data_IF_214809788994
#
_entry.id   IF_214809788994
#
_cell.length_a   1.000
_cell.length_b   1.000
_cell.length_c   1.000
_cell.angle_alpha   90.00
_cell.angle_beta   90.00
_cell.angle_gamma   90.00
#
_symmetry.space_group_name_H-M   'P 1'
#
loop_
_entity.id
_entity.type
_entity.pdbx_description
1 polymer ?
#
# COMPACT_ATOMS: atom_id res chain seq x y z
N UNK A 1 -1.39 -13.82 3.96
CA UNK A 1 -0.45 -13.06 2.76
C UNK A 1 -0.74 -12.15 2.02
N UNK A 2 -2.39 -12.03 1.45
CA UNK A 2 -2.66 -12.03 0.45
C UNK A 2 -2.34 -13.00 -0.83
N UNK A 3 -2.12 -12.46 -2.12
CA UNK A 3 -1.48 -13.51 -3.37
C UNK A 3 -0.16 -13.39 -4.28
N UNK A 4 1.01 -12.56 -3.09
CA UNK A 4 1.85 -12.11 -3.38
C UNK A 4 2.95 -12.71 -3.13
N UNK A 5 2.48 -12.74 -1.50
CA UNK A 5 3.26 -13.41 -0.24
C UNK A 5 2.82 -14.43 -0.13
N UNK A 6 3.74 -15.58 0.11
CA UNK A 6 2.89 -17.18 0.33
C UNK A 6 3.70 -16.99 1.70
N UNK A 7 2.73 -17.29 2.50
CA UNK A 7 3.17 -17.68 4.11
C UNK A 7 4.08 -18.46 4.40
N UNK A 8 4.49 -19.38 3.63
CA UNK A 8 5.99 -20.67 3.58
C UNK A 8 7.29 -19.64 3.09
N UNK A 9 7.16 -17.82 2.88
CA UNK A 9 8.55 -17.71 2.20
C UNK A 9 8.88 -16.56 3.50
N UNK A 10 8.43 -17.21 4.84
CA UNK A 10 8.56 -16.41 6.18
C UNK A 10 9.96 -17.09 6.49
N UNK A 11 11.02 -16.78 7.08
CA UNK A 11 12.33 -17.60 7.44
C UNK A 11 11.78 -18.26 8.54
N UNK A 12 12.16 -19.78 9.20
CA UNK A 12 12.03 -20.52 9.90
C UNK A 12 12.17 -19.93 11.32
N UNK A 13 12.63 -19.05 11.50
CA UNK A 13 13.11 -18.42 13.23
C UNK A 13 11.59 -17.55 13.24
N UNK A 14 11.65 -16.32 12.39
CA UNK A 14 10.45 -15.56 12.29
C UNK A 14 8.66 -16.58 12.32
N UNK A 15 8.76 -17.81 11.64
CA UNK A 15 7.46 -18.57 11.94
C UNK A 15 7.89 -19.22 13.23
N UNK A 16 8.68 -19.71 13.89
CA UNK A 16 9.10 -19.91 15.33
C UNK A 16 8.74 -19.33 16.41
N UNK A 17 9.10 -17.91 16.09
CA UNK A 17 8.43 -16.95 16.86
C UNK A 17 6.71 -16.62 17.02
N UNK A 18 6.26 -16.89 15.77
CA UNK A 18 4.64 -17.12 16.14
C UNK A 18 4.37 -18.03 16.15
N UNK A 19 4.48 -19.22 16.11
CA UNK A 19 3.98 -20.53 17.18
C UNK A 19 4.32 -20.72 18.23
N UNK A 20 5.40 -20.67 19.08
CA UNK A 20 5.47 -20.36 20.06
C UNK A 20 4.62 -19.09 20.54
N UNK A 21 4.30 -17.88 20.44
CA UNK A 21 3.29 -16.95 20.74
C UNK A 21 1.89 -17.55 20.81
N UNK A 22 1.34 -18.17 19.18
CA UNK A 22 0.22 -18.35 19.14
C UNK A 22 -0.25 -19.44 20.61
N UNK A 23 0.97 -20.76 20.95
CA UNK A 23 1.17 -21.95 21.82
C UNK A 23 0.26 -21.06 23.24
N UNK A 24 1.01 -19.85 23.65
CA UNK A 24 0.72 -18.87 24.65
C UNK A 24 -0.67 -18.28 24.91
N UNK A 25 -1.41 -18.23 24.17
CA UNK A 25 -2.35 -16.99 23.96
C UNK A 25 -4.08 -18.66 24.06
N UNK A 26 -4.98 -18.16 24.55
CA UNK A 26 -5.66 -19.20 24.90
C UNK A 26 -7.04 -19.59 23.69
N UNK A 27 -6.68 -18.58 22.66
CA UNK A 27 -7.58 -18.37 21.63
C UNK A 27 -7.30 -19.34 20.46
N UNK A 28 -8.14 -19.68 19.91
CA UNK A 28 -8.18 -20.68 18.44
C UNK A 28 -7.90 -19.81 16.89
N UNK A 29 -6.29 -20.21 16.42
CA UNK A 29 -5.81 -19.26 15.45
C UNK A 29 -5.83 -19.93 14.90
N UNK A 30 -6.30 -19.40 13.21
CA UNK A 30 -6.30 -19.69 11.99
C UNK A 30 -5.48 -19.12 10.80
N UNK A 31 -4.32 -20.15 10.70
CA UNK A 31 -3.71 -19.54 9.94
C UNK A 31 -3.32 -19.93 8.37
N UNK A 32 -3.85 -19.08 7.09
CA UNK A 32 -3.74 -19.53 6.21
C UNK A 32 -1.86 -19.64 6.01
N UNK A 33 -1.82 -21.23 5.75
CA UNK A 33 -0.17 -21.64 5.12
C UNK A 33 -0.12 -22.70 4.34
N UNK A 34 0.60 -22.70 2.75
CA UNK A 34 0.74 -23.13 1.90
C UNK A 34 0.94 -24.18 1.73
N UNK A 35 2.54 -25.02 2.38
CA UNK A 35 3.41 -25.90 2.93
C UNK A 35 2.54 -26.77 3.97
N UNK A 36 3.71 -27.60 4.47
CA UNK A 36 3.60 -28.30 5.56
C UNK A 36 4.30 -27.83 7.03
N UNK A 37 3.60 -27.97 7.93
CA UNK A 37 3.88 -27.51 9.17
C UNK A 37 3.39 -28.42 10.33
N UNK A 38 4.49 -29.12 10.67
CA UNK A 38 4.69 -30.46 11.63
C UNK A 38 4.63 -30.18 12.99
N UNK A 39 4.97 -29.68 13.38
CA UNK A 39 5.76 -28.87 14.93
C UNK A 39 4.39 -27.74 14.99
N UNK A 40 3.02 -27.80 14.68
CA UNK A 40 2.14 -26.40 15.10
C UNK A 40 0.97 -26.32 16.52
N UNK A 41 1.20 -25.38 17.50
CA UNK A 41 0.35 -26.12 18.34
C UNK A 41 -0.86 -26.40 18.30
N UNK A 42 -1.62 -27.32 19.40
CA UNK A 42 -2.69 -27.70 19.02
C UNK A 42 -4.43 -26.83 19.24
N UNK A 43 -3.94 -25.55 19.42
CA UNK A 43 -4.94 -24.32 18.65
C UNK A 43 -4.87 -23.67 17.54
N UNK A 44 -3.98 -24.04 17.16
CA UNK A 44 -3.33 -23.99 15.59
C UNK A 44 -3.64 -24.84 14.29
N UNK A 45 -4.95 -24.22 13.81
CA UNK A 45 -5.46 -24.76 12.47
C UNK A 45 -4.79 -23.89 10.94
N UNK A 46 -4.24 -24.97 10.22
CA UNK A 46 -3.26 -24.18 9.18
C UNK A 46 -4.45 -25.21 7.76
N UNK A 47 -4.41 -24.13 7.06
CA UNK A 47 -5.25 -24.33 5.40
C UNK A 47 -4.43 -23.63 4.61
N UNK A 48 -4.37 -24.13 3.37
CA UNK A 48 -3.89 -23.70 1.92
C UNK A 48 -4.23 -22.30 1.57
N UNK A 49 -5.66 -22.72 1.70
CA UNK A 49 -7.24 -22.02 1.29
C UNK A 49 -7.81 -21.72 2.30
N UNK A 50 -8.37 -20.28 2.67
CA UNK A 50 -9.47 -20.39 3.56
C UNK A 50 -10.89 -19.05 3.03
N UNK A 51 -12.20 -19.08 3.47
CA UNK A 51 -13.30 -18.01 3.09
C UNK A 51 -12.67 -17.04 4.27
N UNK A 52 -11.84 -16.22 3.77
CA UNK A 52 -11.17 -15.13 4.02
C UNK A 52 -13.02 -14.08 4.79
N UNK A 53 -13.25 -13.81 4.24
CA UNK A 53 -14.56 -12.81 4.00
C UNK A 53 -15.43 -13.41 5.06
N UNK A 54 -16.13 -13.90 5.23
CA UNK A 54 -16.86 -15.63 6.08
C UNK A 54 -16.10 -15.50 7.14
N UNK A 55 -15.39 -15.45 7.20
CA UNK A 55 -14.23 -15.83 8.81
C UNK A 55 -14.21 -14.26 9.49
N UNK A 56 -14.29 -13.55 8.72
CA UNK A 56 -14.26 -12.18 9.45
C UNK A 56 -15.07 -11.85 9.43
N UNK A 57 -16.65 -11.96 9.18
CA UNK A 57 -17.82 -12.11 9.66
C UNK A 57 -18.36 -12.95 10.98
N UNK A 58 -17.60 -13.85 11.01
CA UNK A 58 -18.03 -14.59 11.73
C UNK A 58 -17.84 -13.84 13.83
N UNK A 59 -18.64 -13.96 14.39
CA UNK A 59 -19.06 -13.04 15.57
C UNK A 59 -17.90 -13.40 17.03
N UNK A 60 -17.30 -14.76 16.75
CA UNK A 60 -16.17 -14.74 17.46
C UNK A 60 -14.96 -14.59 17.03
N UNK A 61 -14.44 -13.76 15.81
CA UNK A 61 -13.13 -13.29 15.21
C UNK A 61 -13.15 -11.70 16.32
N UNK A 62 -11.52 -11.94 16.75
CA UNK A 62 -11.49 -11.08 17.85
C UNK A 62 -10.04 -10.16 17.27
N UNK A 63 -9.29 -10.89 16.21
CA UNK A 63 -8.30 -10.22 16.20
C UNK A 63 -8.17 -10.45 14.45
N UNK A 64 -7.43 -9.79 13.75
CA UNK A 64 -6.90 -9.68 12.35
C UNK A 64 -5.62 -9.98 11.83
N UNK A 65 -4.71 -10.85 12.06
CA UNK A 65 -3.25 -10.42 11.70
C UNK A 65 -3.15 -10.31 10.49
N UNK A 66 -2.43 -9.23 9.25
CA UNK A 66 -2.54 -9.54 8.29
C UNK A 66 -1.20 -8.71 8.01
N UNK A 67 -0.92 -8.42 6.57
CA UNK A 67 0.21 -7.60 5.75
C UNK A 67 -0.67 -6.08 5.48
N UNK A 68 -1.74 -5.96 5.77
CA UNK A 68 -2.16 -4.60 5.50
C UNK A 68 -2.78 -4.39 4.29
N UNK A 69 -2.62 -5.32 2.94
CA UNK A 69 -3.01 -4.97 1.86
C UNK A 69 -4.40 -4.69 1.58
N UNK A 70 -4.86 -4.13 0.75
CA UNK A 70 -6.28 -2.73 0.45
C UNK A 70 -7.65 -3.76 0.80
N UNK A 71 -7.76 -4.80 0.05
CA UNK A 71 -8.55 -5.41 0.41
C UNK A 71 -8.99 -6.02 1.48
N UNK A 72 -8.06 -6.73 2.23
CA UNK A 72 -8.17 -7.57 2.96
C UNK A 72 -8.21 -6.67 4.67
N UNK A 73 -8.05 -5.25 4.39
CA UNK A 73 -7.73 -3.82 5.08
C UNK A 73 -9.06 -4.00 5.24
N UNK A 74 -10.13 -3.35 3.87
CA UNK A 74 -11.24 -2.98 3.86
C UNK A 74 -12.09 -4.11 4.44
N UNK A 75 -12.26 -5.43 4.27
CA UNK A 75 -13.15 -6.11 4.79
C UNK A 75 -12.47 -6.32 6.31
N UNK A 76 -11.56 -5.96 6.78
CA UNK A 76 -11.30 -6.37 8.41
C UNK A 76 -12.37 -4.74 9.15
N UNK A 77 -12.04 -3.84 8.23
CA UNK A 77 -13.00 -2.25 8.52
C UNK A 77 -14.04 -2.83 8.34
N UNK A 78 -14.83 -3.65 7.24
CA UNK A 78 -16.22 -3.75 6.87
C UNK A 78 -16.80 -4.83 8.27
N UNK A 79 -15.92 -5.69 8.52
CA UNK A 79 -16.42 -6.25 10.08
C UNK A 79 -16.21 -5.84 11.37
N UNK A 80 -15.46 -4.78 11.66
CA UNK A 80 -15.40 -4.43 12.50
C UNK A 80 -14.18 -5.24 13.28
N UNK A 81 -13.48 -5.60 13.35
CA UNK A 81 -12.38 -6.76 13.28
C UNK A 81 -11.04 -5.88 13.54
N UNK A 82 -10.63 -5.48 14.79
CA UNK A 82 -9.13 -5.30 14.71
C UNK A 82 -8.06 -5.96 13.78
N UNK A 83 -6.69 -4.46 13.71
CA UNK A 83 -5.78 -5.29 12.21
C UNK A 83 -4.23 -5.53 13.46
N UNK A 84 -3.98 -6.51 13.51
CA UNK A 84 -2.56 -6.44 13.94
C UNK A 84 -1.38 -6.39 12.23
N UNK A 85 -0.85 -5.62 12.11
CA UNK A 85 -0.45 -5.65 10.87
C UNK A 85 1.00 -5.84 10.51
N UNK A 86 1.68 -6.56 9.77
CA UNK A 86 3.04 -6.75 9.06
C UNK A 86 3.13 -6.70 8.04
N UNK A 87 3.15 -5.12 7.90
CA UNK A 87 3.60 -4.58 5.96
C UNK A 87 4.87 -5.14 5.62
N UNK A 88 4.90 -5.34 4.55
CA UNK A 88 5.78 -5.74 3.83
C UNK A 88 6.54 -4.82 2.89
N UNK A 89 5.41 -4.34 1.93
CA UNK A 89 5.58 -3.30 0.93
C UNK A 89 4.62 -2.94 -0.05
N UNK A 90 4.88 -2.11 -0.53
CA UNK A 90 3.72 -0.99 -1.52
C UNK A 90 2.92 -0.50 -0.87
N UNK A 91 1.65 -0.25 -0.98
CA UNK A 91 0.35 0.60 -0.35
C UNK A 91 0.40 0.34 1.22
N UNK A 92 0.60 -1.01 1.30
CA UNK A 92 0.02 -1.60 2.69
C UNK A 92 0.30 -0.90 4.22
N UNK A 93 1.38 0.02 4.15
CA UNK A 93 1.52 0.70 5.40
C UNK A 93 0.86 1.91 5.17
N UNK A 94 0.56 2.69 3.82
CA UNK A 94 -0.32 3.47 4.06
C UNK A 94 -1.83 2.93 4.36
N UNK A 95 -2.02 1.64 4.39
CA UNK A 95 -3.49 1.36 4.28
C UNK A 95 -3.84 1.40 5.56
N UNK A 96 -2.62 0.18 6.32
CA UNK A 96 -3.14 0.41 8.17
C UNK A 96 -2.81 1.37 8.63
N UNK A 97 -2.13 2.58 8.30
CA UNK A 97 -1.78 3.84 9.05
C UNK A 97 -3.22 4.33 9.28
N UNK A 98 -4.18 4.49 7.73
CA UNK A 98 -5.26 5.07 8.33
C UNK A 98 -5.85 4.56 9.13
N UNK A 99 -6.47 2.60 9.61
CA UNK A 99 -7.09 2.29 10.39
C UNK A 99 -6.22 2.74 11.59
N UNK A 100 -5.06 2.51 12.36
CA UNK A 100 -4.38 2.75 13.36
C UNK A 100 -4.64 4.38 13.70
N UNK A 101 -4.26 5.40 12.97
CA UNK A 101 -5.00 6.50 13.32
C UNK A 101 -6.51 6.43 13.75
N UNK A 102 -7.23 5.69 13.57
CA UNK A 102 -8.70 5.57 13.76
C UNK A 102 -8.56 4.57 15.45
N UNK A 103 -7.17 4.01 15.98
CA UNK A 103 -7.49 3.22 17.05
C UNK A 103 -8.13 1.61 17.22
N UNK A 104 -8.14 1.21 15.98
CA UNK A 104 -8.69 0.29 15.13
C UNK A 104 -7.29 -0.59 14.49
N UNK A 105 -6.23 -0.70 14.61
CA UNK A 105 -4.69 -1.16 14.02
C UNK A 105 -3.60 -0.97 15.02
N UNK A 106 -2.45 -1.96 14.87
CA UNK A 106 -1.31 -2.08 15.53
C UNK A 106 -0.29 -2.23 14.30
N UNK A 107 0.85 -1.82 14.24
CA UNK A 107 1.48 -2.03 13.15
C UNK A 107 2.89 -2.67 14.14
N UNK A 108 3.56 -3.96 13.60
CA UNK A 108 4.87 -4.06 13.63
C UNK A 108 5.85 -4.01 12.61
N UNK A 109 6.92 -4.54 12.49
CA UNK A 109 7.94 -3.98 10.98
C UNK A 109 8.38 -5.41 11.30
N UNK A 110 8.62 -6.17 9.89
CA UNK A 110 8.79 -7.46 9.87
C UNK A 110 10.12 -7.25 9.93
N UNK A 111 11.10 -6.66 9.79
CA UNK A 111 12.57 -6.42 10.48
C UNK A 111 12.89 -6.81 11.82
N UNK A 112 12.06 -6.40 12.82
CA UNK A 112 12.59 -6.00 13.90
C UNK A 112 11.27 -7.06 14.87
N UNK A 113 10.74 -7.44 14.20
CA UNK A 113 9.74 -8.65 14.87
C UNK A 113 10.50 -9.44 15.63
N UNK A 114 10.06 -9.60 16.79
CA UNK A 114 10.97 -10.41 18.28
C UNK A 114 9.47 -10.86 19.10
N UNK A 115 9.65 -12.03 19.83
CA UNK A 115 8.55 -13.11 20.39
C UNK A 115 8.13 -11.84 21.68
N UNK A 116 8.63 -11.71 22.05
CA UNK A 116 8.19 -10.68 23.31
C UNK A 116 6.95 -9.60 22.60
N UNK A 117 7.68 -8.65 21.95
CA UNK A 117 6.78 -7.84 21.06
C UNK A 117 5.56 -8.48 20.80
N UNK A 118 5.42 -9.02 19.42
CA UNK A 118 4.42 -9.91 19.16
C UNK A 118 3.82 -10.62 19.61
N UNK A 119 3.52 -11.29 21.50
CA UNK A 119 3.32 -11.49 22.22
C UNK A 119 2.64 -10.09 22.84
N UNK A 120 2.94 -9.22 23.20
CA UNK A 120 2.56 -7.95 23.84
C UNK A 120 1.71 -7.52 23.28
N UNK A 121 1.80 -6.90 21.56
CA UNK A 121 0.80 -6.83 20.84
C UNK A 121 -0.49 -7.37 20.58
N UNK A 122 -0.25 -8.95 20.26
CA UNK A 122 -1.07 -9.78 20.54
C UNK A 122 -2.51 -10.24 21.74
N UNK A 123 -1.58 -9.78 23.00
CA UNK A 123 -1.99 -9.90 23.85
C UNK A 123 -2.90 -8.40 24.57
N UNK A 124 -2.43 -7.57 24.19
CA UNK A 124 -2.96 -6.25 24.51
C UNK A 124 -4.38 -6.27 23.56
N UNK A 125 -3.98 -6.31 22.26
CA UNK A 125 -5.65 -6.17 21.52
C UNK A 125 -5.99 -7.09 21.68
N UNK A 126 -5.78 -8.39 22.26
CA UNK A 126 -6.99 -9.13 22.36
C UNK A 126 -7.67 -8.96 23.87
N UNK A 127 -6.73 -8.46 24.70
CA UNK A 127 -7.41 -8.03 26.35
C UNK A 127 -8.28 -6.60 26.77
N UNK A 128 -7.60 -6.09 25.77
CA UNK A 128 -8.33 -4.06 25.87
C UNK A 128 -9.55 -4.02 25.09
N UNK A 129 -10.07 -3.49 25.63
CA UNK A 129 -11.86 -3.70 24.71
C UNK A 129 -11.74 -2.50 23.84
N UNK A 130 -10.77 -1.58 23.85
CA UNK A 130 -10.95 -0.25 23.27
C UNK A 130 -10.56 -0.85 21.59
N UNK A 131 -9.93 -1.82 21.47
CA UNK A 131 -9.40 -1.95 19.74
C UNK A 131 -10.85 -2.06 19.29
N UNK A 132 -11.60 -3.36 19.88
CA UNK A 132 -13.10 -3.69 19.15
C UNK A 132 -13.38 -3.02 19.16
N UNK A 133 -14.30 -1.94 20.26
CA UNK A 133 -14.75 -1.20 19.87
C UNK A 133 -14.63 0.46 18.93
N UNK A 134 -13.42 0.23 18.73
CA UNK A 134 -12.66 1.02 17.90
C UNK A 134 -13.03 0.90 16.06
N UNK A 135 -12.96 -0.87 16.55
CA UNK A 135 -12.96 -1.38 14.98
C UNK A 135 -14.27 -1.16 14.60
N UNK A 136 -15.23 -1.36 15.41
CA UNK A 136 -17.13 -1.35 15.44
C UNK A 136 -17.12 0.02 14.77
N UNK A 137 -16.68 0.99 15.89
CA UNK A 137 -17.28 2.61 15.07
C UNK A 137 -16.53 2.77 13.88
N UNK A 138 -15.68 2.46 13.48
CA UNK A 138 -15.16 3.01 12.03
C UNK A 138 -16.03 1.66 11.45
N UNK A 139 -16.20 0.58 11.58
CA UNK A 139 -17.29 -0.02 10.95
C UNK A 139 -18.65 0.35 10.18
N UNK A 140 -19.08 1.27 11.93
CA UNK A 140 -20.36 1.90 11.29
C UNK A 140 -20.29 3.00 10.44
N UNK A 141 -19.43 3.80 10.66
CA UNK A 141 -19.35 5.09 9.63
C UNK A 141 -18.89 4.19 8.35
N UNK A 142 -17.58 3.38 8.11
CA UNK A 142 -17.58 2.84 6.88
C UNK A 142 -18.14 2.19 5.85
N UNK A 143 -19.70 1.92 6.97
CA UNK A 143 -20.98 1.13 6.06
C UNK A 143 -22.26 2.27 6.26
N UNK A 144 -22.02 2.97 6.23
CA UNK A 144 -22.89 4.07 6.53
C UNK A 144 -22.73 5.16 5.54
N UNK A 145 -23.33 5.05 3.82
CA UNK A 145 -23.25 5.43 2.85
C UNK A 145 -24.85 5.71 2.59
N UNK A 146 -25.02 6.65 1.42
CA UNK A 146 -26.19 6.77 0.80
C UNK A 146 -27.14 5.50 -0.24
N UNK A 147 -26.16 4.59 -0.51
CA UNK A 147 -26.43 3.13 -1.41
C UNK A 147 -25.30 2.19 -0.42
N UNK A 148 -25.86 1.16 -1.02
CA UNK A 148 -25.17 0.04 -0.57
C UNK A 148 -24.24 -0.33 -2.18
N UNK A 149 -23.13 -0.83 -1.37
CA UNK A 149 -22.05 -1.53 -3.09
C UNK A 149 -23.01 -1.94 -3.57
N UNK A 150 -23.72 -2.79 -3.60
CA UNK A 150 -24.34 -3.75 -4.96
C UNK A 150 -25.37 -2.21 -5.76
N UNK A 151 -25.66 -1.50 -5.29
CA UNK A 151 -26.78 -0.50 -5.84
C UNK A 151 -26.22 0.45 -6.43
N UNK A 152 -24.98 0.64 -6.03
CA UNK A 152 -23.86 1.66 -6.27
C UNK A 152 -23.73 0.96 -7.61
N UNK A 153 -23.22 0.02 -7.86
CA UNK A 153 -22.96 -0.67 -8.90
C UNK A 153 -23.58 -0.75 -9.94
N UNK A 154 -24.45 -1.18 -9.66
CA UNK A 154 -26.03 -1.50 -10.15
C UNK A 154 -26.42 0.04 -11.23
N UNK A 155 -26.27 1.55 -10.43
CA UNK A 155 -26.54 2.40 -10.63
C UNK A 155 -25.25 2.92 -11.52
N UNK A 156 -24.26 2.75 -11.20
CA UNK A 156 -23.22 3.34 -12.09
C UNK A 156 -23.53 1.94 -13.94
N UNK A 157 -23.32 1.24 -13.34
CA UNK A 157 -22.87 0.31 -14.84
C UNK A 157 -24.43 0.01 -15.65
N UNK A 158 -25.66 0.88 -15.03
CA UNK A 158 -26.76 1.53 -15.93
C UNK A 158 -26.26 2.86 -16.50
N UNK A 159 -25.77 3.58 -15.45
CA UNK A 159 -25.58 4.92 -15.84
C UNK A 159 -24.65 4.64 -17.40
N UNK A 160 -23.56 4.35 -17.46
CA UNK A 160 -22.59 3.91 -18.73
C UNK A 160 -23.29 3.51 -19.34
N UNK A 161 -24.49 2.67 -19.48
CA UNK A 161 -24.95 2.10 -20.62
C UNK A 161 -26.36 3.36 -21.06
N UNK A 162 -27.20 3.86 -20.37
CA UNK A 162 -27.98 5.44 -20.94
C UNK A 162 -27.29 6.36 -21.49
N UNK A 163 -26.11 6.14 -20.87
CA UNK A 163 -25.26 7.48 -21.79
C UNK A 163 -23.98 6.87 -23.09
N UNK A 164 -24.76 5.55 -23.39
CA UNK A 164 -24.10 4.76 -24.68
C UNK A 164 -22.12 4.99 -24.64
N UNK A 165 -21.98 4.84 -23.33
CA UNK A 165 -20.53 4.45 -23.05
C UNK A 165 -19.99 5.37 -22.09
N UNK A 166 -21.13 6.62 -21.59
CA UNK A 166 -20.22 8.02 -21.14
C UNK A 166 -18.90 9.04 -21.37
N UNK A 167 -18.79 9.11 -22.42
CA UNK A 167 -17.69 9.66 -23.25
C UNK A 167 -17.30 10.69 -22.64
N UNK A 168 -17.95 11.33 -21.84
CA UNK A 168 -17.86 12.79 -20.85
C UNK A 168 -17.29 11.99 -19.39
N UNK A 169 -17.53 10.74 -18.77
CA UNK A 169 -16.23 10.77 -17.85
C UNK A 169 -15.26 9.57 -18.24
N UNK A 170 -14.59 9.60 -19.73
CA UNK A 170 -13.78 9.41 -20.12
C UNK A 170 -12.30 10.12 -19.82
N UNK A 171 -11.32 9.88 -19.35
CA UNK A 171 -10.02 10.93 -19.21
C UNK A 171 -9.82 10.90 -20.72
N UNK A 172 -9.16 12.55 -21.10
CA UNK A 172 -8.90 12.67 -22.31
C UNK A 172 -8.10 12.37 -22.92
N UNK A 173 -7.34 11.55 -22.40
CA UNK A 173 -5.81 11.13 -22.46
C UNK A 173 -6.30 9.51 -23.51
N UNK A 174 -7.64 8.97 -23.24
CA UNK A 174 -7.48 7.45 -23.89
C UNK A 174 -7.80 7.63 -25.33
N UNK A 175 -7.98 8.39 -26.03
CA UNK A 175 -8.62 9.14 -27.10
C UNK A 175 -7.06 10.07 -27.54
N UNK A 176 -6.14 9.90 -27.05
CA UNK A 176 -4.53 10.66 -27.07
C UNK A 176 -3.84 10.05 -28.04
N UNK A 177 -3.33 10.69 -29.28
CA UNK A 177 -1.90 10.01 -29.65
C UNK A 177 -0.59 9.77 -28.90
N UNK A 178 -0.30 8.91 -28.82
CA UNK A 178 1.00 8.65 -28.09
C UNK A 178 1.98 9.91 -27.73
N UNK A 179 2.05 10.30 -29.32
CA UNK A 179 3.19 11.89 -29.01
C UNK A 179 2.29 12.94 -28.36
N UNK A 180 1.15 13.05 -27.78
CA UNK A 180 0.54 14.27 -26.95
C UNK A 180 0.58 13.64 -25.91
N UNK A 181 0.56 11.97 -25.78
CA UNK A 181 0.41 11.89 -24.32
C UNK A 181 1.43 12.12 -23.56
N UNK A 182 3.01 11.63 -24.15
CA UNK A 182 4.02 12.08 -23.82
C UNK A 182 5.11 13.88 -23.63
N UNK A 183 3.69 14.54 -24.24
CA UNK A 183 4.31 15.92 -24.78
C UNK A 183 5.67 15.75 -25.62
N UNK A 184 5.73 15.64 -26.71
CA UNK A 184 6.70 15.67 -27.39
C UNK A 184 7.35 16.91 -27.89
N UNK A 185 6.04 17.58 -27.75
CA UNK A 185 6.55 18.90 -28.23
C UNK A 185 6.94 19.94 -27.30
N UNK A 186 6.15 19.32 -26.17
CA UNK A 186 7.25 20.75 -24.87
C UNK A 186 8.21 20.04 -24.79
N UNK A 187 8.86 18.46 -24.73
CA UNK A 187 10.06 18.60 -24.42
C UNK A 187 11.02 19.10 -25.39
N UNK A 188 10.48 18.53 -27.11
CA UNK A 188 10.99 19.52 -27.86
C UNK A 188 11.85 21.11 -27.78
N UNK A 189 11.04 21.62 -27.30
CA UNK A 189 10.92 23.44 -26.86
C UNK A 189 11.54 23.71 -25.56
N UNK A 190 12.05 22.83 -24.59
CA UNK A 190 12.48 22.62 -23.44
C UNK A 190 14.13 22.15 -24.18
N UNK A 191 14.48 21.33 -24.76
CA UNK A 191 15.20 20.71 -25.39
C UNK A 191 16.42 22.08 -26.26
N UNK A 192 15.47 22.45 -27.39
CA UNK A 192 15.65 23.48 -28.22
C UNK A 192 16.29 24.65 -27.21
N UNK A 193 15.06 24.98 -26.21
CA UNK A 193 15.47 26.29 -25.21
C UNK A 193 16.84 25.90 -24.78
N UNK A 194 17.21 24.77 -23.60
CA UNK A 194 18.74 24.63 -23.38
C UNK A 194 19.53 24.94 -23.58
N UNK A 195 19.72 24.29 -25.30
CA UNK A 195 20.82 24.26 -26.12
C UNK A 195 21.18 25.19 -26.60
N UNK A 196 20.05 26.17 -26.93
CA UNK A 196 20.10 27.25 -27.19
C UNK A 196 20.69 28.31 -25.87
N UNK A 197 20.15 28.36 -25.14
CA UNK A 197 21.08 28.52 -23.50
C UNK A 197 22.98 28.64 -23.71
N UNK A 198 23.13 27.05 -24.10
CA UNK A 198 24.51 26.61 -23.70
C UNK A 198 25.28 26.86 -24.91
N UNK A 199 24.82 27.12 -26.39
CA UNK A 199 25.04 27.93 -27.21
C UNK A 199 25.44 29.07 -27.27
N UNK A 200 24.89 30.17 -27.02
CA UNK A 200 24.21 31.25 -26.25
C UNK A 200 25.97 31.00 -25.38
N UNK A 201 26.05 30.79 -24.00
CA UNK A 201 27.12 30.72 -23.30
C UNK A 201 28.46 30.45 -23.57
N UNK A 202 28.39 29.27 -24.67
CA UNK A 202 29.67 29.14 -25.59
C UNK A 202 30.37 29.92 -26.34
N UNK A 203 29.13 30.55 -27.30
CA UNK A 203 29.50 31.55 -27.90
C UNK A 203 30.11 33.16 -27.19
N UNK A 204 29.41 33.28 -26.06
CA UNK A 204 29.68 34.78 -24.98
C UNK A 204 30.99 34.41 -24.57
N UNK A 205 31.26 33.25 -24.24
CA UNK A 205 32.80 32.62 -23.44
C UNK A 205 33.39 32.82 -24.29
N UNK A 206 33.71 32.19 -25.76
CA UNK A 206 34.47 31.89 -26.71
C UNK A 206 34.86 33.63 -27.14
N UNK A 207 33.97 34.30 -27.25
CA UNK A 207 34.22 36.17 -27.68
C UNK A 207 34.74 36.58 -26.40
N UNK A 208 34.50 36.15 -25.37
CA UNK A 208 35.86 36.71 -24.29
C UNK A 208 36.86 36.58 -24.01
N UNK A 209 37.13 35.34 -24.26
CA UNK A 209 38.43 34.73 -24.47
C UNK A 209 39.31 35.07 -25.92
N UNK A 210 38.63 35.44 -26.97
CA UNK A 210 39.55 35.80 -28.13
C UNK A 210 39.85 37.37 -27.95
N UNK A 211 38.57 38.19 -27.44
CA UNK A 211 39.27 39.60 -26.76
C UNK A 211 40.08 39.22 -26.10
N UNK A 212 40.78 38.68 -24.77
CA UNK A 212 41.67 38.43 -24.27
C UNK A 212 42.72 37.99 -24.65
N UNK A 213 43.05 37.01 -25.36
CA UNK A 213 44.13 36.87 -26.81
C UNK A 213 44.49 38.12 -27.43
N UNK A 214 43.84 38.65 -28.36
CA UNK A 214 43.57 40.05 -28.85
C UNK A 214 44.44 41.05 -27.83
N UNK A 215 43.85 41.33 -26.67
CA UNK A 215 44.23 42.49 -26.13
C UNK A 215 45.83 42.33 -25.76
N UNK A 216 46.05 41.39 -25.09
CA UNK A 216 47.30 40.54 -24.86
C UNK A 216 48.50 40.85 -25.92
N UNK A 217 47.76 40.36 -26.88
CA UNK A 217 48.61 40.16 -28.49
C UNK A 217 49.62 41.70 -28.70
N UNK A 218 48.04 42.64 -28.21
CA UNK A 218 48.60 44.12 -28.62
C UNK A 218 49.38 44.49 -27.49
N UNK A 219 49.07 44.41 -26.12
CA UNK A 219 50.05 44.87 -25.06
C UNK A 219 51.73 44.47 -25.27
N UNK A 220 51.91 43.19 -26.14
CA UNK A 220 53.22 43.03 -26.28
C UNK A 220 53.44 43.74 -27.23
N UNK A 221 53.15 44.22 -28.41
CA UNK A 221 53.78 45.28 -29.53
C UNK A 221 53.56 46.75 -29.15
N UNK A 222 53.85 47.25 -27.62
CA UNK A 222 54.07 48.53 -27.26
C UNK A 222 55.03 48.18 -26.14
#
# INVERSE_FOLDING_TARGET
MGSLLRGETFTVEKRKMFLKVFEKIPQRVLWKWEGELHDKPSNVMIRKWMPQRDILAHPNVKLFISHGGLLGTTEAVYEGVPILSIPIFGDQMTNVKAVRDKGAAEIMYYTDLNEDEIFTKINSMLTDPTYKQKAKELSEVFRDRPMSPLETAVYWTEYVIRHKGAPHLRSAAVGMPWYQYYLIDVLLVIFISIATIFVSLYYLIFKQILRLIYKKSKEKQT
#
